data_IF_216141316141
#
_entry.id   IF_216141316141
#
_cell.length_a   1.000
_cell.length_b   1.000
_cell.length_c   1.000
_cell.angle_alpha   90.00
_cell.angle_beta   90.00
_cell.angle_gamma   90.00
#
_symmetry.space_group_name_H-M   'P 1'
#
loop_
_entity.id
_entity.type
_entity.pdbx_description
1 polymer ?
#
# COMPACT_ATOMS: atom_id res chain seq x y z
N UNK A 1 -63.14 2.35 45.26
CA UNK A 1 -61.44 1.76 44.30
C UNK A 1 -62.06 1.63 42.85
N UNK A 2 -61.30 3.32 43.04
CA UNK A 2 -61.23 3.43 40.89
C UNK A 2 -59.97 2.72 40.49
N UNK A 3 -59.86 2.01 39.60
CA UNK A 3 -58.74 1.61 38.89
C UNK A 3 -58.82 2.37 37.81
N UNK A 4 -57.84 3.26 37.65
CA UNK A 4 -57.86 4.12 36.76
C UNK A 4 -56.71 3.01 35.76
N UNK A 5 -57.10 2.79 34.33
CA UNK A 5 -56.68 1.94 33.35
C UNK A 5 -56.02 3.16 32.42
N UNK A 6 -54.83 3.45 32.75
CA UNK A 6 -53.76 4.29 31.63
C UNK A 6 -53.00 4.10 30.54
N UNK A 7 -54.06 4.05 29.11
CA UNK A 7 -53.28 3.43 28.14
C UNK A 7 -52.04 4.07 27.79
N UNK A 8 -50.87 3.58 27.52
CA UNK A 8 -50.01 4.42 27.50
C UNK A 8 -49.28 3.67 25.82
N UNK A 9 -49.74 4.40 25.33
CA UNK A 9 -49.57 4.13 23.79
C UNK A 9 -48.20 4.40 22.89
N UNK A 10 -47.04 3.62 23.02
CA UNK A 10 -45.76 3.43 22.91
C UNK A 10 -45.72 3.63 21.16
N UNK A 11 -45.63 4.43 20.71
CA UNK A 11 -45.71 4.45 19.04
C UNK A 11 -44.48 3.95 18.71
N UNK A 12 -43.86 2.99 19.02
CA UNK A 12 -42.28 2.78 18.12
C UNK A 12 -42.24 3.12 16.54
N UNK A 13 -42.07 3.53 15.65
CA UNK A 13 -41.66 3.86 14.76
C UNK A 13 -40.02 2.60 14.51
N UNK A 14 -40.61 1.56 13.61
CA UNK A 14 -39.22 1.30 13.03
C UNK A 14 -39.12 1.29 11.84
N UNK A 15 -37.89 2.20 11.46
CA UNK A 15 -37.36 2.56 10.18
C UNK A 15 -37.45 1.32 9.70
N UNK A 16 -38.13 0.60 8.58
CA UNK A 16 -38.05 0.02 7.22
C UNK A 16 -36.97 0.31 6.46
N UNK A 17 -36.22 -0.16 6.83
CA UNK A 17 -34.74 0.62 5.72
C UNK A 17 -35.25 -0.30 4.60
N UNK A 18 -35.44 -0.07 2.90
CA UNK A 18 -35.54 -0.79 2.11
C UNK A 18 -34.72 -1.00 1.86
N UNK A 19 -34.48 -2.23 1.01
CA UNK A 19 -33.04 -3.72 0.67
C UNK A 19 -32.32 -2.71 -0.28
N UNK A 20 -33.03 -1.86 -1.09
CA UNK A 20 -32.73 -0.96 -2.16
C UNK A 20 -31.50 0.07 -1.65
N UNK A 21 -32.57 0.46 -0.78
CA UNK A 21 -31.34 1.59 -0.16
C UNK A 21 -29.95 1.03 0.78
N UNK A 22 -30.22 -0.01 1.08
CA UNK A 22 -28.75 -0.92 1.74
C UNK A 22 -28.05 -1.41 0.73
N UNK A 23 -28.36 -1.81 -0.56
CA UNK A 23 -28.26 -1.91 -1.32
C UNK A 23 -26.86 -0.52 -2.30
N UNK A 24 -27.99 0.10 -2.33
CA UNK A 24 -27.04 1.96 -3.00
C UNK A 24 -26.14 2.22 -2.21
N UNK A 25 -26.26 2.72 -0.49
CA UNK A 25 -24.96 2.72 0.41
C UNK A 25 -23.99 1.97 0.35
N UNK A 26 -24.17 0.61 0.00
CA UNK A 26 -23.28 -0.39 0.64
C UNK A 26 -22.19 -0.10 -1.29
N UNK A 27 -23.20 0.26 -2.31
CA UNK A 27 -22.52 0.23 -3.72
C UNK A 27 -21.55 1.45 -3.77
N UNK A 28 -22.26 2.75 -2.83
CA UNK A 28 -21.37 4.15 -2.32
C UNK A 28 -20.25 3.97 -1.95
N UNK A 29 -20.15 2.76 -1.03
CA UNK A 29 -18.83 2.89 -0.08
C UNK A 29 -17.54 1.80 -0.55
N UNK A 30 -18.07 0.34 -1.62
CA UNK A 30 -17.24 0.31 -2.19
C UNK A 30 -16.12 0.82 -2.63
N UNK A 31 -14.73 -0.17 -3.04
CA UNK A 31 -13.77 0.59 -4.18
C UNK A 31 -14.35 0.37 -5.55
N UNK A 32 -13.29 0.77 -6.50
CA UNK A 32 -13.69 0.21 -7.83
C UNK A 32 -13.33 -1.10 -7.94
N UNK A 33 -12.28 -1.79 -7.30
CA UNK A 33 -12.44 -3.56 -7.55
C UNK A 33 -13.45 -3.96 -7.26
N UNK A 34 -13.75 -3.86 -5.84
CA UNK A 34 -15.03 -4.21 -5.14
C UNK A 34 -16.43 -3.77 -5.78
N UNK A 35 -16.58 -2.79 -6.47
CA UNK A 35 -17.44 -2.78 -7.61
C UNK A 35 -17.49 -3.94 -8.76
N UNK A 36 -16.56 -3.75 -9.16
CA UNK A 36 -16.38 -4.57 -10.51
C UNK A 36 -16.80 -6.15 -10.28
N UNK A 37 -16.09 -6.80 -9.16
CA UNK A 37 -16.59 -7.80 -8.48
C UNK A 37 -18.45 -7.71 -7.69
N UNK A 38 -18.63 -7.13 -7.62
CA UNK A 38 -20.09 -6.95 -7.04
C UNK A 38 -20.89 -6.75 -8.60
N UNK A 39 -20.61 -6.09 -9.39
CA UNK A 39 -21.05 -6.55 -10.92
C UNK A 39 -21.22 -7.74 -11.57
N UNK A 40 -19.72 -8.44 -11.46
CA UNK A 40 -19.71 -9.32 -12.33
C UNK A 40 -20.71 -10.84 -11.30
N UNK A 41 -20.92 -10.75 -10.00
CA UNK A 41 -21.93 -11.61 -9.00
C UNK A 41 -23.21 -11.12 -9.40
N UNK A 42 -23.90 -9.82 -9.34
CA UNK A 42 -24.65 -9.85 -10.25
C UNK A 42 -25.20 -9.77 -11.39
N UNK A 43 -24.01 -9.89 -12.45
CA UNK A 43 -24.26 -11.06 -13.67
C UNK A 43 -24.71 -12.57 -13.62
N UNK A 44 -24.03 -12.76 -12.54
CA UNK A 44 -24.09 -14.15 -12.72
C UNK A 44 -25.48 -14.85 -12.15
N UNK A 45 -25.84 -13.79 -11.12
CA UNK A 45 -27.16 -14.10 -10.59
C UNK A 45 -28.40 -13.65 -11.41
N UNK A 46 -28.10 -12.62 -12.54
CA UNK A 46 -29.78 -12.02 -13.06
C UNK A 46 -29.23 -12.28 -14.09
N UNK A 47 -30.00 -13.13 -14.98
CA UNK A 47 -29.82 -12.95 -16.31
C UNK A 47 -29.74 -12.15 -17.46
N UNK A 48 -30.79 -10.99 -16.72
CA UNK A 48 -30.96 -9.80 -17.60
C UNK A 48 -30.11 -8.69 -18.06
N UNK A 49 -28.80 -8.90 -16.77
CA UNK A 49 -27.84 -7.91 -16.57
C UNK A 49 -26.56 -8.61 -17.95
N UNK A 50 -26.56 -7.99 -19.09
CA UNK A 50 -25.52 -8.15 -19.95
C UNK A 50 -24.02 -7.35 -19.28
N UNK A 51 -22.61 -7.93 -19.04
CA UNK A 51 -21.34 -6.76 -19.10
C UNK A 51 -20.51 -7.09 -20.09
N UNK A 52 -20.67 -6.01 -20.83
CA UNK A 52 -19.67 -6.00 -21.64
C UNK A 52 -18.00 -5.23 -21.47
N UNK A 53 -17.46 -6.13 -20.42
CA UNK A 53 -15.75 -5.84 -20.74
C UNK A 53 -15.29 -5.22 -21.77
N UNK A 54 -15.32 -3.75 -21.66
CA UNK A 54 -14.41 -3.42 -22.66
C UNK A 54 -12.91 -4.00 -22.20
N UNK A 55 -12.65 -4.65 -22.28
CA UNK A 55 -11.09 -5.76 -22.83
C UNK A 55 -10.06 -3.94 -23.33
N UNK A 56 -10.13 -3.01 -22.60
CA UNK A 56 -9.07 -1.72 -23.02
C UNK A 56 -7.62 -2.51 -23.53
N UNK A 57 -7.18 -3.39 -23.66
CA UNK A 57 -6.39 -4.13 -24.51
C UNK A 57 -6.89 -2.92 -25.53
N UNK A 58 -6.31 -2.01 -25.93
CA UNK A 58 -5.77 -0.86 -26.25
C UNK A 58 -4.82 -2.43 -27.32
N UNK A 59 -5.54 -2.49 -28.12
CA UNK A 59 -4.75 -3.44 -29.44
C UNK A 59 -3.69 -2.34 -29.80
N UNK A 60 -2.50 -1.93 -28.95
CA UNK A 60 -1.60 -1.21 -28.85
C UNK A 60 -1.41 -1.50 -30.85
N UNK A 61 -1.45 -0.73 -31.73
CA UNK A 61 -1.59 -0.88 -33.15
C UNK A 61 -0.09 -1.29 -33.57
N UNK A 62 0.61 -2.44 -33.22
CA UNK A 62 1.71 -2.64 -32.90
C UNK A 62 2.47 -2.16 -34.42
N UNK A 63 1.70 -2.40 -35.23
CA UNK A 63 1.99 -1.98 -36.90
C UNK A 63 2.42 -0.88 -36.67
N UNK A 64 1.99 0.39 -36.31
CA UNK A 64 1.53 1.68 -36.61
C UNK A 64 2.92 2.17 -35.36
N UNK A 65 3.00 1.59 -33.97
CA UNK A 65 4.37 1.62 -33.44
C UNK A 65 5.31 1.15 -33.80
N UNK A 66 5.88 0.32 -34.51
CA UNK A 66 6.90 -0.42 -35.04
C UNK A 66 7.13 0.33 -36.25
N UNK A 67 6.45 1.20 -37.38
CA UNK A 67 6.28 1.78 -38.41
C UNK A 67 6.74 3.04 -37.78
N UNK A 68 6.39 4.15 -36.61
CA UNK A 68 7.03 5.08 -35.92
C UNK A 68 7.99 4.84 -35.27
N UNK A 69 8.73 3.86 -35.32
CA UNK A 69 9.92 3.33 -34.83
C UNK A 69 10.93 3.52 -35.95
N UNK A 70 10.16 2.62 -37.03
CA UNK A 70 11.08 2.56 -38.18
C UNK A 70 11.40 4.28 -38.71
N UNK A 71 10.11 5.22 -38.30
CA UNK A 71 10.41 6.86 -39.60
C UNK A 71 11.77 7.42 -38.70
N UNK A 72 11.96 7.14 -36.74
CA UNK A 72 13.08 7.72 -36.12
C UNK A 72 14.36 6.80 -36.40
N UNK A 73 14.55 5.52 -37.08
CA UNK A 73 15.92 5.02 -36.89
C UNK A 73 16.49 5.41 -38.57
N UNK A 74 15.63 6.36 -39.34
CA UNK A 74 16.45 6.36 -41.00
C UNK A 74 17.07 7.39 -40.86
N UNK A 75 17.50 8.36 -40.11
CA UNK A 75 18.30 9.71 -40.21
C UNK A 75 19.64 9.54 -39.42
N UNK A 76 20.42 8.27 -39.29
CA UNK A 76 21.89 8.43 -39.48
C UNK A 76 22.58 7.09 -40.02
N UNK A 77 23.21 7.59 -41.28
CA UNK A 77 23.92 7.16 -42.31
C UNK A 77 25.24 6.57 -41.42
N UNK A 78 25.24 5.56 -41.02
CA UNK A 78 26.11 4.82 -40.84
C UNK A 78 25.99 3.28 -40.97
N UNK A 79 26.87 2.78 -42.00
CA UNK A 79 26.41 0.98 -42.55
C UNK A 79 26.90 0.27 -41.39
N UNK A 80 26.38 -0.09 -40.56
CA UNK A 80 26.79 -1.71 -39.84
C UNK A 80 25.94 -2.52 -40.63
N UNK A 81 26.21 -3.71 -41.13
CA UNK A 81 25.55 -5.09 -41.38
C UNK A 81 25.11 -5.34 -40.13
N UNK A 82 24.11 -5.35 -39.80
CA UNK A 82 23.51 -5.92 -38.52
C UNK A 82 22.04 -7.15 -39.65
N UNK A 83 22.85 -8.35 -38.74
CA UNK A 83 21.86 -9.53 -39.26
C UNK A 83 20.54 -9.76 -38.92
N UNK A 84 19.51 -9.67 -39.14
CA UNK A 84 18.02 -9.30 -39.82
C UNK A 84 17.59 -10.81 -38.65
N UNK A 85 18.20 -11.42 -38.36
CA UNK A 85 17.21 -13.05 -37.21
C UNK A 85 17.51 -13.09 -36.07
N UNK A 86 18.22 -11.94 -35.24
CA UNK A 86 17.44 -11.57 -34.03
C UNK A 86 16.14 -10.90 -33.61
N UNK A 87 15.50 -12.38 -33.71
CA UNK A 87 14.13 -12.07 -32.80
C UNK A 87 14.57 -11.77 -31.77
N UNK A 88 14.17 -10.09 -30.96
CA UNK A 88 14.20 -9.96 -29.82
C UNK A 88 13.20 -10.63 -29.50
N UNK A 89 13.82 -11.82 -28.33
CA UNK A 89 13.28 -12.55 -27.44
C UNK A 89 12.98 -11.79 -26.12
N UNK A 90 11.34 -11.45 -26.37
CA UNK A 90 10.74 -10.55 -25.45
C UNK A 90 10.54 -11.40 -24.44
N UNK A 91 10.64 -12.17 -24.19
CA UNK A 91 10.74 -13.06 -22.55
C UNK A 91 12.07 -12.92 -22.37
N UNK A 92 12.87 -12.81 -22.87
CA UNK A 92 14.13 -12.53 -21.83
C UNK A 92 13.73 -10.99 -20.96
N UNK A 93 12.77 -9.97 -21.42
CA UNK A 93 12.58 -8.88 -20.93
C UNK A 93 11.67 -9.08 -19.25
N UNK A 94 10.87 -10.08 -19.48
CA UNK A 94 10.30 -10.38 -18.15
C UNK A 94 11.13 -10.57 -17.12
N UNK A 95 11.36 -9.89 -16.44
CA UNK A 95 12.45 -9.84 -15.35
C UNK A 95 11.82 -11.19 -14.39
N UNK A 96 12.74 -12.03 -14.24
CA UNK A 96 11.80 -13.16 -13.98
C UNK A 96 12.45 -12.79 -12.22
N UNK A 97 11.30 -12.22 -11.69
CA UNK A 97 11.41 -12.29 -10.40
C UNK A 97 11.61 -13.51 -9.09
N UNK A 98 12.41 -14.12 -9.21
CA UNK A 98 12.66 -15.26 -8.81
C UNK A 98 12.33 -15.20 -7.37
N UNK A 99 11.55 -15.93 -6.84
CA UNK A 99 11.06 -15.87 -5.69
C UNK A 99 12.63 -16.48 -4.25
N UNK A 100 12.97 -15.72 -3.43
CA UNK A 100 13.49 -16.43 -2.61
C UNK A 100 13.59 -17.90 -2.62
N UNK A 101 12.93 -18.71 -2.46
CA UNK A 101 12.35 -20.28 -2.34
C UNK A 101 13.08 -20.65 -3.12
N UNK A 102 12.68 -20.30 -4.40
CA UNK A 102 13.32 -21.23 -6.21
C UNK A 102 14.85 -21.24 -6.05
N UNK A 103 14.97 -19.39 -5.60
CA UNK A 103 16.69 -19.32 -5.63
C UNK A 103 17.46 -20.03 -4.81
N UNK A 104 16.70 -20.45 -3.49
CA UNK A 104 17.66 -20.94 -2.96
C UNK A 104 17.88 -22.49 -3.12
N UNK A 105 16.54 -22.84 -3.83
CA UNK A 105 16.20 -24.54 -4.28
C UNK A 105 17.17 -24.69 -5.28
N UNK A 106 17.30 -23.71 -6.58
CA UNK A 106 18.35 -23.93 -7.37
C UNK A 106 20.00 -24.34 -6.91
N UNK A 107 20.37 -23.63 -5.83
CA UNK A 107 21.32 -23.39 -5.10
C UNK A 107 22.00 -24.47 -4.70
N UNK A 108 20.93 -25.37 -4.02
CA UNK A 108 20.87 -26.55 -3.91
C UNK A 108 21.15 -28.00 -4.56
N UNK A 109 20.26 -27.30 -5.21
CA UNK A 109 20.40 -28.42 -6.77
C UNK A 109 22.23 -28.44 -7.34
N UNK A 110 22.77 -27.36 -6.95
CA UNK A 110 24.25 -27.53 -7.46
C UNK A 110 25.02 -27.78 -6.21
N UNK A 111 24.48 -28.29 -5.40
CA UNK A 111 25.46 -29.01 -3.87
C UNK A 111 25.09 -30.74 -4.58
N UNK A 112 25.92 -31.73 -4.59
CA UNK A 112 25.80 -32.99 -4.28
C UNK A 112 25.94 -33.87 -3.23
N UNK A 113 24.48 -33.56 -2.85
CA UNK A 113 23.69 -33.87 -1.65
C UNK A 113 22.84 -35.14 -1.85
N UNK A 114 22.34 -36.21 -0.77
CA UNK A 114 21.67 -37.24 -1.49
C UNK A 114 20.36 -37.04 -1.35
N UNK A 115 19.90 -37.64 -2.18
CA UNK A 115 18.13 -37.51 -2.43
C UNK A 115 17.11 -37.09 -0.81
N UNK A 116 17.77 -37.80 0.31
CA UNK A 116 17.14 -38.03 1.75
C UNK A 116 17.39 -36.57 2.27
N UNK A 117 18.60 -36.14 2.51
CA UNK A 117 19.25 -34.77 2.61
C UNK A 117 18.55 -33.74 1.70
N UNK A 118 18.14 -33.57 0.66
CA UNK A 118 17.96 -32.81 -0.61
C UNK A 118 16.35 -32.37 0.31
N UNK A 119 15.43 -33.57 0.66
CA UNK A 119 13.94 -32.86 0.76
C UNK A 119 14.32 -32.20 2.36
N UNK A 120 15.13 -32.98 2.89
CA UNK A 120 15.43 -32.20 4.40
C UNK A 120 15.82 -30.77 4.17
N UNK A 121 16.71 -29.84 3.29
CA UNK A 121 16.79 -28.44 2.85
C UNK A 121 15.66 -28.03 2.02
N UNK A 122 14.84 -28.68 1.18
CA UNK A 122 13.72 -28.09 0.70
C UNK A 122 12.72 -27.84 1.77
N UNK A 123 12.09 -28.77 2.75
CA UNK A 123 12.07 -28.14 3.94
C UNK A 123 12.13 -27.05 4.78
N UNK A 124 13.22 -27.25 4.75
CA UNK A 124 14.23 -26.21 5.61
C UNK A 124 13.91 -24.77 5.23
N UNK A 125 13.93 -24.63 3.79
CA UNK A 125 13.89 -23.93 3.18
C UNK A 125 12.39 -22.88 2.95
N UNK A 126 11.14 -24.01 2.87
CA UNK A 126 9.92 -23.92 3.08
C UNK A 126 9.28 -23.15 4.23
N UNK A 127 10.01 -23.49 5.30
CA UNK A 127 10.18 -22.97 6.88
C UNK A 127 10.74 -21.95 6.97
N UNK A 128 11.58 -20.82 5.88
CA UNK A 128 11.58 -19.87 6.02
C UNK A 128 10.99 -18.71 6.72
N UNK A 129 11.37 -17.90 6.70
CA UNK A 129 10.69 -16.21 6.69
C UNK A 129 10.74 -15.76 6.14
N UNK A 130 10.05 -14.56 5.24
CA UNK A 130 9.98 -13.34 4.25
C UNK A 130 11.84 -12.93 4.76
N UNK A 131 12.36 -12.56 5.65
CA UNK A 131 13.49 -12.13 6.05
C UNK A 131 14.65 -13.30 6.15
N UNK A 132 14.29 -14.66 5.73
CA UNK A 132 15.41 -15.98 6.16
C UNK A 132 15.71 -16.53 6.97
N UNK A 133 14.82 -16.09 8.50
CA UNK A 133 14.99 -16.83 9.39
C UNK A 133 14.27 -18.27 10.06
N UNK A 134 14.84 -18.91 10.53
CA UNK A 134 14.29 -20.39 10.74
C UNK A 134 14.02 -20.10 12.41
N UNK A 135 12.69 -19.65 12.45
CA UNK A 135 11.79 -19.81 13.96
C UNK A 135 11.87 -20.43 14.37
N UNK A 136 11.55 -22.21 13.96
CA UNK A 136 10.56 -23.09 15.10
C UNK A 136 11.94 -24.61 14.51
N UNK A 137 12.77 -24.61 14.79
CA UNK A 137 14.14 -25.66 14.49
C UNK A 137 13.20 -26.87 15.46
N UNK A 138 12.65 -26.48 16.57
CA UNK A 138 12.29 -27.91 16.89
C UNK A 138 10.87 -28.76 16.06
N UNK A 139 10.11 -27.44 15.94
CA UNK A 139 9.08 -28.50 14.91
C UNK A 139 9.36 -29.05 13.85
N UNK A 140 10.26 -28.61 13.04
CA UNK A 140 11.09 -29.33 11.83
C UNK A 140 11.22 -30.31 12.09
N UNK A 141 12.42 -30.64 12.84
CA UNK A 141 13.00 -32.00 13.68
C UNK A 141 11.84 -32.93 14.06
N UNK A 142 10.55 -32.58 14.81
CA UNK A 142 9.58 -33.52 15.21
C UNK A 142 8.71 -33.97 13.89
N UNK A 143 8.59 -33.17 13.01
CA UNK A 143 7.68 -32.81 11.42
C UNK A 143 8.65 -33.96 10.87
N UNK A 144 9.44 -33.55 10.74
CA UNK A 144 10.21 -34.81 9.43
C UNK A 144 10.62 -35.87 10.49
N UNK A 145 10.71 -36.31 12.34
CA UNK A 145 11.31 -37.35 12.45
C UNK A 145 12.62 -38.03 12.03
N UNK A 146 13.81 -36.98 11.82
CA UNK A 146 15.09 -36.76 11.32
C UNK A 146 16.05 -37.12 12.86
N UNK A 147 17.05 -37.40 12.83
CA UNK A 147 18.20 -37.72 13.88
C UNK A 147 18.95 -35.75 13.74
N UNK A 148 18.98 -35.11 14.49
CA UNK A 148 19.73 -34.05 14.82
C UNK A 148 20.79 -33.84 14.06
N UNK A 149 21.28 -34.96 13.96
CA UNK A 149 23.04 -35.18 12.65
C UNK A 149 22.86 -34.88 11.48
N UNK A 150 21.59 -35.27 10.89
CA UNK A 150 21.02 -34.74 9.56
C UNK A 150 20.75 -33.47 9.22
N UNK A 151 20.00 -32.75 10.46
CA UNK A 151 19.12 -31.57 10.52
C UNK A 151 20.45 -30.66 10.46
N UNK A 152 21.09 -30.75 11.02
CA UNK A 152 22.49 -29.51 12.10
C UNK A 152 23.42 -29.72 10.10
N UNK A 153 23.75 -30.76 9.70
CA UNK A 153 24.24 -30.79 8.50
C UNK A 153 23.46 -30.24 7.33
N UNK A 154 22.41 -30.24 7.10
CA UNK A 154 21.56 -29.94 6.07
C UNK A 154 21.17 -28.17 6.52
N UNK A 155 21.51 -27.54 8.16
CA UNK A 155 21.73 -26.13 8.25
C UNK A 155 22.63 -25.15 7.64
N UNK A 156 23.67 -26.08 8.36
CA UNK A 156 25.02 -25.85 7.02
C UNK A 156 24.93 -25.53 5.89
N UNK A 157 24.64 -26.50 5.25
CA UNK A 157 24.70 -26.11 3.77
C UNK A 157 23.45 -25.10 3.70
N UNK A 158 22.50 -24.54 3.76
CA UNK A 158 21.65 -23.37 3.93
C UNK A 158 22.20 -22.52 4.30
N UNK A 159 23.21 -22.89 5.44
CA UNK A 159 23.94 -21.09 5.96
C UNK A 159 25.08 -20.58 5.21
N UNK A 160 25.64 -21.42 4.47
CA UNK A 160 26.39 -21.52 2.99
C UNK A 160 25.58 -20.89 1.39
N UNK A 161 24.52 -20.98 1.81
CA UNK A 161 24.28 -20.15 0.82
C UNK A 161 23.87 -18.67 0.41
N UNK A 162 23.57 -18.41 -0.78
CA UNK A 162 23.45 -16.37 -1.14
C UNK A 162 21.57 -16.66 -0.54
N UNK A 163 21.36 -14.95 -0.21
CA UNK A 163 22.38 -14.49 0.29
C UNK A 163 22.67 -14.82 1.44
N UNK A 164 24.02 -14.45 2.05
CA UNK A 164 24.93 -14.50 3.28
C UNK A 164 23.53 -14.37 4.54
N UNK A 165 23.53 -15.06 5.40
CA UNK A 165 22.49 -14.80 6.95
C UNK A 165 21.40 -15.74 6.85
N UNK A 166 20.96 -16.37 5.42
CA UNK A 166 19.91 -17.15 5.70
C UNK A 166 20.43 -18.08 6.53
N UNK A 167 18.99 -18.60 6.93
CA UNK A 167 19.04 -20.02 7.88
C UNK A 167 19.57 -19.39 9.43
N UNK A 168 19.22 -18.21 9.86
CA UNK A 168 19.86 -18.30 11.13
C UNK A 168 18.42 -18.19 11.68
N UNK A 169 18.20 -18.32 13.17
CA UNK A 169 17.26 -18.45 14.13
C UNK A 169 17.12 -17.08 14.55
N UNK A 170 17.94 -16.22 14.61
CA UNK A 170 17.66 -14.86 15.14
C UNK A 170 18.51 -14.06 14.26
N UNK A 171 18.94 -12.89 14.34
CA UNK A 171 19.15 -11.73 13.64
C UNK A 171 20.57 -11.77 14.33
N UNK A 172 21.36 -12.04 15.58
CA UNK A 172 22.74 -12.52 16.00
C UNK A 172 22.89 -12.97 15.96
N UNK A 173 22.59 -14.79 15.22
CA UNK A 173 23.01 -15.61 14.62
C UNK A 173 23.83 -15.15 12.97
N UNK A 174 22.03 -15.02 12.44
CA UNK A 174 22.21 -14.35 11.04
C UNK A 174 23.48 -13.46 10.69
N UNK A 175 23.79 -12.16 11.25
CA UNK A 175 25.16 -11.48 11.39
C UNK A 175 26.47 -12.42 11.58
N UNK A 176 26.48 -13.21 12.22
CA UNK A 176 27.12 -14.73 12.60
C UNK A 176 27.79 -15.20 11.87
N UNK A 177 26.84 -15.60 10.59
CA UNK A 177 27.03 -16.50 9.40
C UNK A 177 27.59 -15.59 8.66
N UNK A 178 26.88 -14.37 8.32
CA UNK A 178 27.70 -13.46 7.69
C UNK A 178 29.06 -12.80 7.76
N UNK A 179 29.60 -12.83 9.30
CA UNK A 179 31.17 -12.87 9.20
C UNK A 179 31.99 -14.31 8.89
N UNK A 180 31.01 -14.76 9.21
CA UNK A 180 31.77 -16.47 8.85
C UNK A 180 32.05 -16.53 7.43
N UNK A 181 30.89 -16.24 6.72
CA UNK A 181 31.33 -16.46 5.25
C UNK A 181 32.37 -15.54 4.82
N UNK A 182 32.66 -14.01 5.51
CA UNK A 182 32.98 -12.57 5.14
C UNK A 182 34.66 -13.36 5.71
N UNK A 183 35.31 -15.07 6.20
CA UNK A 183 36.32 -15.21 6.63
C UNK A 183 36.39 -14.53 7.70
N UNK A 184 35.69 -13.53 8.27
CA UNK A 184 36.04 -12.90 9.87
C UNK A 184 36.26 -13.69 11.04
N UNK A 185 37.28 -14.20 11.56
CA UNK A 185 37.15 -14.88 12.55
C UNK A 185 37.89 -14.27 13.77
N UNK A 186 36.89 -13.58 14.58
CA UNK A 186 37.21 -12.75 15.58
C UNK A 186 35.98 -12.97 16.90
N UNK A 187 36.37 -13.99 17.73
CA UNK A 187 35.46 -14.37 18.58
C UNK A 187 35.16 -13.15 19.49
N UNK A 188 35.80 -11.73 20.30
CA UNK A 188 35.30 -10.95 21.14
C UNK A 188 34.29 -10.62 19.57
N UNK A 189 34.45 -10.16 18.33
CA UNK A 189 33.27 -9.47 17.47
C UNK A 189 32.09 -10.21 17.67
N UNK A 190 32.19 -11.75 17.86
CA UNK A 190 31.41 -12.46 17.56
C UNK A 190 30.53 -12.20 19.03
N UNK A 191 31.12 -12.51 20.72
CA UNK A 191 30.61 -12.06 21.21
C UNK A 191 29.67 -11.04 22.09
N UNK A 192 30.21 -9.58 21.19
CA UNK A 192 29.59 -8.42 20.94
C UNK A 192 28.44 -8.11 20.30
N UNK A 193 28.02 -9.37 19.17
CA UNK A 193 27.11 -9.43 18.70
C UNK A 193 25.80 -10.70 19.10
N UNK A 194 26.26 -11.45 20.05
CA UNK A 194 25.50 -11.82 20.99
C UNK A 194 24.97 -11.73 22.14
N UNK A 195 25.76 -10.80 22.51
CA UNK A 195 25.23 -10.36 23.83
C UNK A 195 24.93 -8.76 24.54
N UNK A 196 25.68 -8.25 23.02
CA UNK A 196 25.52 -6.20 23.51
C UNK A 196 25.37 -6.05 22.11
N UNK A 197 23.98 -6.37 21.18
CA UNK A 197 23.83 -5.82 20.26
C UNK A 197 23.03 -4.87 20.29
N UNK A 198 21.58 -4.33 21.39
CA UNK A 198 21.03 -3.64 22.01
C UNK A 198 22.08 -2.59 22.66
N UNK A 199 23.29 -3.07 23.40
CA UNK A 199 24.19 -1.52 23.33
C UNK A 199 24.65 -0.95 22.60
N UNK A 200 24.89 -1.35 20.78
CA UNK A 200 25.48 -0.88 19.95
C UNK A 200 24.38 -0.06 19.25
N UNK A 201 22.73 0.15 19.42
CA UNK A 201 21.58 0.05 18.88
C UNK A 201 21.61 2.10 19.64
N UNK A 202 21.45 1.13 20.86
CA UNK A 202 21.50 2.41 22.05
C UNK A 202 22.74 3.59 21.50
N UNK A 203 23.63 3.17 20.81
CA UNK A 203 25.09 3.95 20.99
C UNK A 203 25.51 4.50 22.85
N UNK A 204 25.68 3.35 23.42
CA UNK A 204 26.20 3.00 24.75
C UNK A 204 27.91 2.68 24.40
N UNK A 205 28.12 3.15 23.71
CA UNK A 205 29.63 2.89 23.41
C UNK A 205 30.69 2.30 24.48
N UNK A 206 30.44 3.31 25.53
CA UNK A 206 31.60 3.00 27.13
C UNK A 206 31.05 2.34 27.48
N UNK A 207 30.05 1.44 27.56
CA UNK A 207 30.11 0.28 28.25
C UNK A 207 30.42 -0.83 27.58
N UNK A 208 30.19 -1.31 26.55
CA UNK A 208 30.76 -2.16 25.42
C UNK A 208 32.71 -2.43 25.63
N UNK A 209 32.93 -0.76 25.46
CA UNK A 209 34.72 -1.11 25.93
C UNK A 209 34.96 -1.03 27.37
N UNK A 210 34.11 -1.31 28.17
CA UNK A 210 34.52 -1.44 29.58
C UNK A 210 34.48 -2.94 30.15
N UNK A 211 33.50 -3.39 29.43
CA UNK A 211 32.77 -5.12 29.55
C UNK A 211 33.57 -5.66 29.07
N UNK A 212 34.68 -5.05 27.58
CA UNK A 212 35.39 -6.20 26.93
C UNK A 212 36.53 -5.56 27.19
N UNK A 213 37.07 -4.62 27.43
CA UNK A 213 38.45 -4.05 27.33
C UNK A 213 39.15 -3.50 26.60
N UNK A 214 38.23 -3.27 25.45
CA UNK A 214 38.34 -2.85 24.25
C UNK A 214 38.98 -0.77 23.89
N UNK A 215 39.80 -0.76 23.50
CA UNK A 215 40.29 0.50 22.69
C UNK A 215 38.62 1.35 22.26
N UNK A 216 39.02 2.41 22.42
CA UNK A 216 37.48 3.21 21.58
C UNK A 216 37.51 3.23 20.25
N UNK A 217 38.90 3.38 19.41
CA UNK A 217 39.11 2.87 17.83
C UNK A 217 38.77 1.68 17.55
N UNK A 218 39.03 0.59 18.65
CA UNK A 218 38.69 -0.90 18.08
C UNK A 218 37.44 -0.77 18.18
N UNK A 219 36.52 -0.59 19.50
CA UNK A 219 35.30 -0.68 19.42
C UNK A 219 34.28 0.25 17.81
N UNK A 220 34.83 1.27 17.56
CA UNK A 220 34.63 1.91 16.11
C UNK A 220 34.59 1.36 15.42
N UNK A 221 35.61 0.62 15.00
CA UNK A 221 35.77 -0.38 13.60
C UNK A 221 34.76 -1.52 14.14
N UNK A 222 34.61 -2.61 15.29
CA UNK A 222 33.87 -3.28 15.05
C UNK A 222 32.31 -2.64 14.71
N UNK A 223 31.62 -1.31 15.27
CA UNK A 223 30.50 -1.47 14.96
C UNK A 223 30.60 -0.28 13.40
N UNK A 224 31.37 -0.35 12.80
CA UNK A 224 31.62 -0.11 11.42
C UNK A 224 30.92 -1.16 10.28
N UNK A 225 31.91 -2.52 11.04
CA UNK A 225 32.13 -3.56 10.75
C UNK A 225 30.69 -4.02 10.55
N UNK A 226 29.72 -4.15 11.90
CA UNK A 226 28.58 -4.84 11.95
C UNK A 226 27.34 -3.90 11.23
N UNK A 227 27.82 -2.69 11.47
CA UNK A 227 26.91 -1.38 10.08
C UNK A 227 27.18 -1.98 8.73
N UNK A 228 27.98 -2.71 8.13
CA UNK A 228 28.10 -3.18 7.16
C UNK A 228 27.70 -4.13 6.94
N UNK A 229 26.82 -4.98 7.59
CA UNK A 229 26.21 -6.29 7.31
C UNK A 229 24.72 -6.03 7.02
N UNK A 230 23.82 -6.62 6.52
CA UNK A 230 22.48 -6.55 6.25
C UNK A 230 21.74 -7.39 7.24
N UNK A 231 20.88 -6.49 7.94
CA UNK A 231 20.39 -7.24 9.22
C UNK A 231 19.01 -8.18 8.31
N UNK A 232 18.47 -7.84 7.26
CA UNK A 232 17.23 -8.92 6.63
C UNK A 232 17.92 -8.82 5.19
N UNK A 233 18.54 -9.97 4.88
CA UNK A 233 19.60 -10.47 3.88
C UNK A 233 18.53 -10.81 2.57
N UNK A 234 17.39 -11.36 2.81
CA UNK A 234 16.18 -11.62 2.12
C UNK A 234 15.68 -10.53 1.66
N UNK A 235 15.28 -9.03 2.00
CA UNK A 235 15.02 -7.94 1.67
C UNK A 235 14.77 -7.91 0.36
N UNK A 236 15.83 -8.28 -0.67
CA UNK A 236 15.84 -7.87 -2.19
C UNK A 236 14.82 -8.76 -2.87
N UNK A 237 14.60 -10.30 -1.98
CA UNK A 237 13.83 -10.96 -2.79
C UNK A 237 12.14 -10.76 -1.82
N UNK A 238 11.77 -9.45 -1.11
CA UNK A 238 10.44 -9.62 -1.14
C UNK A 238 9.87 -9.02 -2.09
N UNK A 239 9.39 -9.60 -2.89
CA UNK A 239 8.06 -9.03 -3.96
C UNK A 239 7.26 -7.92 -3.18
N UNK A 240 7.44 -7.03 -3.20
CA UNK A 240 6.31 -6.06 -3.15
C UNK A 240 5.76 -5.97 -4.36
N UNK A 241 4.07 -6.48 -3.84
CA UNK A 241 3.21 -6.71 -4.27
C UNK A 241 2.91 -5.28 -5.04
N UNK A 242 3.24 -4.71 -6.23
CA UNK A 242 2.70 -3.34 -6.80
C UNK A 242 0.78 -3.58 -7.00
N UNK A 243 0.33 -3.03 -5.93
CA UNK A 243 -1.01 -2.39 -6.05
C UNK A 243 -1.31 -1.46 -7.23
N UNK A 244 -2.07 -2.31 -8.00
CA UNK A 244 -2.38 -0.68 -8.96
C UNK A 244 -3.47 -0.05 -9.02
N UNK A 245 -3.31 1.23 -8.48
CA UNK A 245 -4.63 1.81 -7.92
C UNK A 245 -5.40 2.39 -9.19
N UNK A 246 -6.48 1.91 -9.70
CA UNK A 246 -6.87 2.87 -11.03
C UNK A 246 -7.68 3.91 -9.88
N UNK A 247 -7.50 5.17 -10.86
CA UNK A 247 -7.72 6.66 -9.74
C UNK A 247 -9.64 6.55 -10.46
N UNK A 248 -10.55 7.03 -9.38
CA UNK A 248 -11.72 7.09 -9.45
C UNK A 248 -12.08 8.46 -10.75
N UNK A 249 -11.07 9.75 -10.28
CA UNK A 249 -11.30 11.28 -10.76
C UNK A 249 -9.60 11.59 -11.31
N UNK A 250 -9.89 12.13 -12.42
CA UNK A 250 -8.38 12.90 -12.91
C UNK A 250 -8.91 14.39 -12.99
N UNK A 251 -8.09 14.85 -12.42
CA UNK A 251 -7.74 16.65 -12.27
C UNK A 251 -6.58 16.72 -13.77
N UNK A 252 -7.04 17.76 -14.14
CA UNK A 252 -6.16 18.19 -15.47
C UNK A 252 -5.93 19.68 -15.53
N UNK A 253 -4.63 20.06 -15.91
CA UNK A 253 -5.03 21.49 -16.03
C UNK A 253 -5.10 21.93 -17.56
N UNK A 254 -5.97 22.77 -18.11
CA UNK A 254 -6.10 22.85 -19.46
C UNK A 254 -6.53 24.54 -19.42
N UNK A 255 -6.18 25.18 -20.43
CA UNK A 255 -5.94 26.74 -20.23
C UNK A 255 -5.27 27.68 -19.52
N UNK A 256 -5.06 26.83 -18.34
CA UNK A 256 -4.84 27.70 -16.94
C UNK A 256 -5.80 27.07 -16.02
N UNK A 257 -7.10 26.74 -16.50
CA UNK A 257 -7.98 25.81 -15.39
C UNK A 257 -7.73 24.56 -14.99
N UNK A 258 -7.89 24.58 -14.05
CA UNK A 258 -8.33 22.81 -13.58
C UNK A 258 -9.95 22.25 -14.08
N UNK A 259 -9.98 21.13 -14.55
CA UNK A 259 -10.91 20.32 -14.86
C UNK A 259 -11.11 18.92 -14.33
N UNK A 260 -12.06 18.48 -13.99
CA UNK A 260 -11.92 17.70 -13.61
C UNK A 260 -12.84 16.67 -14.85
N UNK A 261 -11.75 15.11 -14.62
CA UNK A 261 -12.55 14.34 -15.44
C UNK A 261 -12.73 13.00 -14.77
N UNK A 262 -14.19 12.42 -14.48
CA UNK A 262 -14.27 11.08 -14.50
C UNK A 262 -13.85 10.24 -15.23
N UNK A 263 -12.67 9.62 -14.45
CA UNK A 263 -12.55 8.36 -14.86
C UNK A 263 -13.70 7.31 -15.02
N UNK A 264 -14.27 7.05 -16.41
CA UNK A 264 -15.23 6.42 -17.07
C UNK A 264 -14.73 4.78 -15.94
N UNK A 265 -15.45 4.26 -14.93
CA UNK A 265 -15.28 3.02 -14.40
C UNK A 265 -15.28 2.39 -15.69
N UNK A 266 -15.80 2.81 -16.77
CA UNK A 266 -16.10 1.97 -18.14
C UNK A 266 -15.90 0.96 -18.61
N UNK A 267 -14.99 0.49 -18.09
CA UNK A 267 -14.61 -1.16 -18.50
C UNK A 267 -15.20 -1.60 -18.63
N UNK A 268 -16.37 -1.37 -17.66
CA UNK A 268 -17.64 -2.69 -17.55
C UNK A 268 -19.01 -1.42 -18.14
N UNK A 269 -19.17 -1.82 -18.94
CA UNK A 269 -20.70 -1.26 -19.53
C UNK A 269 -21.82 -2.45 -19.19
N UNK A 270 -22.54 -1.91 -18.68
CA UNK A 270 -23.90 -2.98 -18.18
C UNK A 270 -25.09 -2.52 -18.82
N UNK A 271 -25.61 -3.21 -19.73
CA UNK A 271 -26.89 -3.42 -20.60
C UNK A 271 -27.47 -4.39 -20.27
N UNK A 272 -29.10 -4.30 -20.30
CA UNK A 272 -30.07 -4.72 -19.93
C UNK A 272 -30.26 -5.52 -21.65
N UNK A 273 -30.17 -6.56 -21.49
CA UNK A 273 -30.52 -7.56 -22.77
C UNK A 273 -32.03 -7.44 -22.93
N UNK A 274 -31.88 -7.08 -24.65
CA UNK A 274 -33.17 -6.46 -24.98
C UNK A 274 -34.21 -7.78 -25.09
N UNK A 275 -33.78 -8.93 -25.53
CA UNK A 275 -34.41 -10.21 -25.18
C UNK A 275 -35.54 -10.04 -24.45
N UNK A 276 -35.68 -10.29 -23.40
CA UNK A 276 -36.44 -10.41 -21.93
C UNK A 276 -37.28 -8.46 -22.19
N UNK A 277 -36.72 -7.69 -22.97
CA UNK A 277 -38.11 -6.58 -22.90
C UNK A 277 -39.04 -6.97 -23.67
N UNK A 278 -38.82 -8.09 -24.63
CA UNK A 278 -39.41 -8.43 -25.62
C UNK A 278 -40.29 -9.01 -25.29
N UNK A 279 -40.46 -10.47 -24.39
CA UNK A 279 -40.64 -11.11 -23.70
C UNK A 279 -42.33 -10.17 -22.89
N UNK A 280 -41.86 -9.35 -22.26
CA UNK A 280 -42.70 -8.39 -21.33
C UNK A 280 -43.73 -7.58 -22.12
N UNK A 281 -43.23 -7.66 -23.05
CA UNK A 281 -44.38 -7.03 -24.14
C UNK A 281 -45.10 -8.03 -24.72
N UNK A 282 -44.73 -8.99 -25.44
CA UNK A 282 -45.43 -10.10 -25.87
C UNK A 282 -46.77 -11.16 -24.57
N UNK A 283 -48.08 -10.44 -25.19
CA UNK A 283 -49.32 -10.95 -25.05
C UNK A 283 -49.46 -12.63 -23.90
N UNK A 284 -48.80 -13.16 -25.12
CA UNK A 284 -48.96 -14.58 -25.18
C UNK A 284 -47.90 -15.32 -23.86
N UNK A 285 -47.00 -14.57 -23.44
CA UNK A 285 -46.45 -15.18 -22.04
C UNK A 285 -47.17 -15.90 -20.90
N UNK A 286 -46.87 -16.78 -19.89
CA UNK A 286 -46.89 -16.51 -18.90
C UNK A 286 -46.56 -15.95 -18.03
N UNK A 287 -47.68 -15.65 -16.99
CA UNK A 287 -47.75 -14.98 -15.92
C UNK A 287 -46.71 -14.49 -15.32
N UNK A 288 -46.50 -15.72 -14.71
CA UNK A 288 -45.65 -16.03 -13.44
C UNK A 288 -44.20 -15.90 -14.30
N UNK A 289 -43.99 -15.94 -15.26
CA UNK A 289 -42.93 -15.51 -16.22
C UNK A 289 -42.82 -14.10 -15.94
N UNK A 290 -43.63 -13.34 -16.65
CA UNK A 290 -43.39 -12.25 -16.51
C UNK A 290 -43.61 -11.26 -15.35
N UNK A 291 -43.63 -11.85 -14.49
CA UNK A 291 -43.50 -11.41 -12.68
C UNK A 291 -42.51 -11.50 -12.70
N UNK A 292 -41.53 -12.48 -12.75
CA UNK A 292 -40.09 -13.27 -12.64
C UNK A 292 -39.20 -12.14 -13.15
N UNK A 293 -39.14 -12.02 -14.19
CA UNK A 293 -38.84 -10.91 -15.32
C UNK A 293 -38.63 -9.69 -14.93
N UNK A 294 -39.80 -9.47 -14.37
CA UNK A 294 -40.45 -7.67 -13.95
C UNK A 294 -39.30 -7.74 -12.45
N UNK A 295 -39.58 -8.44 -11.59
CA UNK A 295 -38.91 -8.47 -10.55
C UNK A 295 -37.15 -8.28 -10.73
N UNK A 296 -36.70 -9.42 -11.65
CA UNK A 296 -35.20 -9.48 -11.93
C UNK A 296 -34.89 -7.75 -12.43
N UNK A 297 -35.61 -7.52 -13.43
CA UNK A 297 -35.49 -6.28 -14.36
C UNK A 297 -35.40 -4.92 -13.09
N UNK A 298 -36.40 -4.98 -11.82
CA UNK A 298 -36.26 -3.80 -11.23
C UNK A 298 -35.38 -3.95 -10.39
N UNK A 299 -34.29 -5.13 -10.33
CA UNK A 299 -33.42 -4.98 -9.70
C UNK A 299 -31.92 -4.84 -10.35
N UNK A 300 -31.92 -4.94 -11.51
CA UNK A 300 -31.29 -4.56 -12.53
C UNK A 300 -31.23 -3.27 -12.85
N UNK A 301 -32.42 -2.66 -12.77
CA UNK A 301 -32.63 -0.96 -13.21
C UNK A 301 -31.65 -0.06 -11.13
N UNK A 302 -32.22 -0.79 -10.52
CA UNK A 302 -31.93 -0.60 -9.00
C UNK A 302 -30.11 -0.72 -9.07
N UNK A 303 -29.67 -1.17 -9.18
CA UNK A 303 -28.22 -1.48 -9.22
C UNK A 303 -27.60 -0.44 -10.47
N UNK A 304 -28.02 -0.63 -11.86
CA UNK A 304 -27.63 0.58 -13.03
C UNK A 304 -28.00 2.15 -11.65
N UNK A 305 -29.20 2.62 -11.47
CA UNK A 305 -28.92 3.68 -10.88
C UNK A 305 -28.72 3.73 -9.89
N UNK A 306 -28.04 2.79 -8.98
CA UNK A 306 -26.66 3.21 -7.80
C UNK A 306 -25.50 2.95 -8.11
N UNK A 307 -25.10 2.94 -9.25
CA UNK A 307 -23.56 3.20 -10.04
C UNK A 307 -23.74 4.31 -10.38
N UNK A 308 -24.79 4.79 -11.22
CA UNK A 308 -24.97 6.19 -11.55
C UNK A 308 -24.82 7.51 -10.44
N UNK A 309 -25.48 7.20 -9.05
CA UNK A 309 -25.41 7.89 -8.54
C UNK A 309 -24.07 7.77 -7.45
N UNK A 310 -23.44 6.70 -7.15
CA UNK A 310 -22.44 6.50 -7.01
C UNK A 310 -21.20 7.80 -8.04
N UNK A 311 -21.43 7.44 -9.17
CA UNK A 311 -20.58 8.42 -10.33
C UNK A 311 -20.75 9.82 -10.03
N UNK A 312 -21.86 10.29 -10.11
CA UNK A 312 -22.17 11.32 -9.46
C UNK A 312 -22.28 12.20 -8.44
N UNK A 313 -21.75 11.51 -7.18
CA UNK A 313 -21.66 11.95 -5.92
C UNK A 313 -20.20 12.10 -6.02
N UNK A 314 -19.42 10.87 -6.24
CA UNK A 314 -17.86 10.95 -6.21
C UNK A 314 -17.81 12.18 -6.88
N UNK A 315 -18.23 12.46 -8.61
CA UNK A 315 -17.88 13.97 -9.01
C UNK A 315 -18.21 15.38 -8.45
N UNK A 316 -19.54 15.04 -7.17
CA UNK A 316 -19.68 16.39 -7.01
C UNK A 316 -19.01 16.08 -5.58
N UNK A 317 -18.23 15.35 -4.99
CA UNK A 317 -17.05 15.48 -3.91
C UNK A 317 -16.02 16.05 -4.16
N UNK A 318 -15.54 15.77 -5.64
CA UNK A 318 -14.67 15.80 -6.15
C UNK A 318 -14.03 17.25 -6.59
N UNK A 319 -15.45 18.06 -7.13
CA UNK A 319 -15.67 19.19 -7.90
C UNK A 319 -15.84 20.39 -6.37
N UNK A 320 -16.27 20.14 -5.11
CA UNK A 320 -16.28 20.69 -3.98
C UNK A 320 -14.58 20.66 -3.57
N UNK A 321 -14.08 19.56 -3.49
CA UNK A 321 -12.34 19.64 -2.95
C UNK A 321 -11.46 20.67 -3.97
N UNK A 322 -11.73 20.33 -5.45
CA UNK A 322 -11.02 20.91 -5.98
C UNK A 322 -10.92 22.72 -5.78
N UNK A 323 -12.81 22.95 -6.05
CA UNK A 323 -13.13 24.49 -5.06
C UNK A 323 -12.30 25.15 -4.30
N UNK A 324 -12.29 24.27 -2.67
CA UNK A 324 -11.77 24.51 -1.48
C UNK A 324 -10.41 24.63 -1.70
N UNK A 325 -9.82 23.40 -2.26
CA UNK A 325 -8.04 23.21 -2.21
C UNK A 325 -7.20 24.08 -3.64
N UNK A 326 -8.14 25.16 -4.25
CA UNK A 326 -7.36 25.60 -5.58
C UNK A 326 -5.90 25.75 -5.20
N UNK A 327 -5.25 26.55 -3.68
CA UNK A 327 -4.10 26.25 -3.53
C UNK A 327 -3.08 24.91 -3.63
N UNK A 328 -3.63 24.20 -2.92
CA UNK A 328 -2.84 22.56 -3.38
C UNK A 328 -2.71 22.50 -4.61
N UNK A 329 -3.58 22.90 -5.55
CA UNK A 329 -3.15 22.74 -7.13
C UNK A 329 -2.69 23.37 -7.82
N UNK A 330 -2.59 24.64 -7.29
CA UNK A 330 -1.64 26.04 -7.81
C UNK A 330 -0.14 25.56 -7.08
N UNK A 331 0.23 25.55 -6.33
CA UNK A 331 1.38 25.56 -5.37
C UNK A 331 1.49 24.58 -4.86
N UNK A 332 1.06 23.33 -4.67
CA UNK A 332 1.22 22.02 -4.19
C UNK A 332 1.11 21.54 -2.79
N UNK A 333 1.88 20.17 -3.02
CA UNK A 333 1.69 19.74 -1.64
C UNK A 333 1.13 20.37 -0.22
N UNK A 334 2.17 21.35 -0.18
CA UNK A 334 2.66 22.04 1.27
C UNK A 334 0.90 23.58 1.10
N UNK A 335 0.53 23.36 0.31
CA UNK A 335 -0.76 24.49 0.66
C UNK A 335 -2.13 23.71 0.52
N UNK A 336 -2.12 22.29 0.97
CA UNK A 336 -3.41 22.02 1.92
C UNK A 336 -4.53 22.92 3.07
N UNK A 337 -5.45 23.51 2.57
CA UNK A 337 -6.41 23.87 3.60
C UNK A 337 -7.11 22.78 4.38
N UNK A 338 -7.25 23.09 6.15
CA UNK A 338 -8.06 22.26 6.54
C UNK A 338 -9.15 22.08 5.89
N UNK A 339 -10.12 21.52 6.13
CA UNK A 339 -11.42 20.74 5.65
C UNK A 339 -12.44 20.27 6.00
N UNK A 340 -13.53 20.06 6.84
CA UNK A 340 -14.48 19.33 7.86
C UNK A 340 -14.93 18.63 6.73
N UNK A 341 -15.47 17.41 6.55
CA UNK A 341 -16.56 16.48 5.64
C UNK A 341 -18.49 16.93 6.36
N UNK A 342 -18.20 17.75 7.34
CA UNK A 342 -19.59 18.77 7.59
C UNK A 342 -19.93 20.11 6.70
N UNK A 343 -18.75 20.45 6.52
CA UNK A 343 -18.78 22.04 5.74
C UNK A 343 -19.16 21.40 4.34
N UNK A 344 -18.50 20.81 4.15
CA UNK A 344 -18.74 20.15 2.99
C UNK A 344 -20.28 19.51 2.57
N UNK A 345 -20.79 18.58 3.57
CA UNK A 345 -22.13 17.94 3.77
C UNK A 345 -23.03 19.03 3.42
N UNK A 346 -23.01 20.30 4.52
CA UNK A 346 -23.61 21.23 4.44
C UNK A 346 -24.11 22.25 2.72
N UNK A 347 -22.26 22.46 2.43
CA UNK A 347 -22.55 22.76 0.87
C UNK A 347 -23.64 22.13 -0.36
N UNK A 348 -23.48 20.74 0.13
CA UNK A 348 -23.86 20.31 -1.25
C UNK A 348 -24.86 19.28 -0.61
N UNK A 349 -25.86 19.57 0.21
CA UNK A 349 -26.80 19.69 1.16
C UNK A 349 -27.15 17.75 1.16
N UNK A 350 -26.28 17.06 1.60
CA UNK A 350 -25.77 15.60 1.49
C UNK A 350 -25.87 15.41 2.99
N UNK A 351 -26.18 14.29 3.92
CA UNK A 351 -25.54 13.82 4.97
C UNK A 351 -24.57 13.53 5.08
N UNK A 352 -23.53 13.91 6.18
CA UNK A 352 -22.22 13.32 6.44
C UNK A 352 -21.26 11.82 6.39
N UNK A 353 -23.03 10.99 6.69
CA UNK A 353 -22.40 9.44 6.55
C UNK A 353 -22.41 9.19 4.92
N UNK A 354 -22.97 9.94 3.97
CA UNK A 354 -22.83 9.94 2.82
C UNK A 354 -21.63 10.57 1.92
N UNK A 355 -21.10 11.38 2.66
CA UNK A 355 -19.57 11.92 2.19
C UNK A 355 -18.42 11.57 2.50
N UNK A 356 -19.07 10.94 4.10
CA UNK A 356 -18.18 9.54 4.79
C UNK A 356 -17.82 8.15 3.60
N UNK A 357 -18.81 7.66 2.91
CA UNK A 357 -18.45 7.05 2.02
C UNK A 357 -18.22 7.35 1.19
N UNK A 358 -18.61 7.76 0.45
CA UNK A 358 -17.93 8.49 -1.04
C UNK A 358 -16.48 8.88 -1.13
N UNK A 359 -15.69 9.11 0.17
CA UNK A 359 -14.45 9.62 0.11
C UNK A 359 -13.64 8.54 0.53
N UNK A 360 -14.17 7.53 1.33
CA UNK A 360 -13.00 6.41 1.79
C UNK A 360 -13.18 5.61 0.88
N UNK A 361 -11.57 5.01 0.67
CA UNK A 361 -11.13 4.23 -1.17
C UNK A 361 -11.45 4.70 -2.27
N UNK A 362 -11.94 6.09 -2.22
CA UNK A 362 -11.53 6.63 -3.87
C UNK A 362 -10.66 7.36 -3.93
N UNK A 363 -9.80 7.50 -4.73
CA UNK A 363 -8.64 8.21 -5.38
C UNK A 363 -8.33 9.02 -6.68
N UNK A 364 -8.16 10.41 -6.05
CA UNK A 364 -8.06 11.41 -7.08
C UNK A 364 -6.62 11.43 -7.67
N UNK A 365 -6.37 11.24 -9.15
CA UNK A 365 -5.13 11.92 -9.94
C UNK A 365 -4.42 13.01 -9.99
N UNK A 366 -3.97 13.49 -9.60
CA UNK A 366 -3.86 15.14 -9.46
C UNK A 366 -2.22 15.25 -10.23
N UNK A 367 -1.87 16.27 -10.94
CA UNK A 367 -0.57 17.05 -11.17
C UNK A 367 0.58 16.13 -10.28
N UNK A 368 0.49 16.44 -9.20
CA UNK A 368 1.13 16.01 -8.02
C UNK A 368 1.16 14.35 -7.73
N UNK A 369 0.51 13.75 -8.00
CA UNK A 369 0.45 12.33 -8.03
C UNK A 369 -0.72 12.30 -7.81
N UNK A 370 -1.32 10.54 -7.02
CA UNK A 370 -2.35 9.95 -6.91
C UNK A 370 -2.34 10.07 -5.09
N UNK A 371 -3.50 10.60 -4.73
CA UNK A 371 -3.80 11.11 -3.57
C UNK A 371 -5.71 10.29 -3.13
N UNK A 372 -5.43 9.53 -2.12
CA UNK A 372 -7.09 8.97 -1.33
C UNK A 372 -8.05 10.92 -1.28
N UNK A 373 -9.31 10.66 -1.35
CA UNK A 373 -10.02 12.16 -1.41
C UNK A 373 -9.79 12.05 0.05
N UNK A 374 -9.98 11.11 1.12
CA UNK A 374 -9.54 10.90 2.70
C UNK A 374 -8.62 12.41 2.92
N UNK A 375 -7.71 12.24 2.26
CA UNK A 375 -6.10 13.09 2.58
C UNK A 375 -6.47 14.87 2.56
N UNK A 376 -7.32 14.92 1.24
CA UNK A 376 -7.87 16.50 1.95
C UNK A 376 -8.47 17.03 3.08
N UNK A 377 -9.21 15.97 4.02
CA UNK A 377 -10.15 16.13 4.78
C UNK A 377 -9.04 15.80 6.06
N UNK A 378 -8.27 16.89 6.42
CA UNK A 378 -7.09 17.09 7.72
C UNK A 378 -8.02 17.96 8.93
N UNK A 379 -7.64 17.45 9.60
CA UNK A 379 -8.23 18.15 11.59
C UNK A 379 -7.37 19.19 11.07
N UNK A 380 -7.67 20.45 10.95
CA UNK A 380 -6.83 21.84 11.76
C UNK A 380 -6.68 22.17 12.54
N UNK A 381 -5.34 22.38 12.76
CA UNK A 381 -5.15 23.08 14.31
C UNK A 381 -6.04 24.67 14.33
N UNK A 382 -6.62 24.60 15.27
CA UNK A 382 -7.34 26.02 15.56
C UNK A 382 -5.99 27.36 15.96
N UNK A 383 -6.13 27.96 14.88
CA UNK A 383 -4.89 28.80 14.95
C UNK A 383 -5.58 30.23 15.38
N UNK A 384 -5.41 30.90 16.27
CA UNK A 384 -6.51 32.51 16.39
C UNK A 384 -6.20 33.27 15.60
N UNK A 385 -5.36 33.31 14.68
CA UNK A 385 -5.08 34.33 13.98
C UNK A 385 -4.60 33.60 12.36
N UNK A 386 -4.94 32.85 11.98
CA UNK A 386 -4.60 32.55 10.38
C UNK A 386 -5.63 31.37 10.26
N UNK A 387 -6.20 31.40 9.07
CA UNK A 387 -6.80 30.09 8.30
C UNK A 387 -5.98 29.06 8.82
N UNK A 388 -6.88 27.90 9.01
CA UNK A 388 -6.32 26.77 10.40
C UNK A 388 -5.27 26.10 9.36
N UNK A 389 -3.90 25.61 9.79
CA UNK A 389 -2.79 25.22 8.90
C UNK A 389 -2.97 24.19 9.36
N UNK A 390 -2.98 22.60 8.08
CA UNK A 390 -3.50 21.55 8.19
C UNK A 390 -2.01 20.89 8.71
N UNK A 391 -2.65 19.62 9.48
CA UNK A 391 -1.58 18.58 10.38
C UNK A 391 -0.38 18.40 9.59
N UNK A 392 -0.47 18.04 8.31
CA UNK A 392 0.27 17.32 7.19
C UNK A 392 1.65 18.78 7.05
N UNK A 393 1.50 19.60 6.58
CA UNK A 393 2.09 20.60 6.83
C UNK A 393 2.79 21.00 7.68
N UNK A 394 2.31 21.00 8.90
CA UNK A 394 3.13 20.69 9.90
C UNK A 394 4.16 19.69 10.11
N UNK A 395 3.91 18.70 10.09
CA UNK A 395 4.46 17.59 9.85
C UNK A 395 5.60 17.42 8.94
N UNK A 396 5.19 17.98 7.95
CA UNK A 396 6.37 18.74 6.80
C UNK A 396 7.51 19.61 7.14
N UNK A 397 7.18 20.83 7.68
CA UNK A 397 7.80 21.42 8.14
C UNK A 397 8.87 20.69 9.52
N UNK A 398 8.13 20.02 9.86
CA UNK A 398 9.51 19.09 11.47
C UNK A 398 10.25 18.49 10.61
N UNK A 399 9.67 17.76 9.25
CA UNK A 399 10.74 16.94 8.68
C UNK A 399 11.83 17.60 7.92
N UNK A 400 11.55 18.41 7.67
CA UNK A 400 12.09 19.49 7.19
C UNK A 400 13.19 20.15 7.93
N UNK A 401 12.96 20.57 8.99
CA UNK A 401 13.60 21.41 9.95
C UNK A 401 14.59 20.25 10.64
N UNK A 402 14.32 18.97 10.62
CA UNK A 402 15.11 17.88 11.41
C UNK A 402 16.27 17.90 10.08
N UNK A 403 15.96 17.56 8.88
CA UNK A 403 16.74 17.11 7.63
C UNK A 403 17.71 17.86 7.52
N UNK A 404 17.50 19.66 8.15
CA UNK A 404 18.50 20.74 7.48
C UNK A 404 19.07 20.57 9.28
N UNK A 405 18.87 20.20 9.86
CA UNK A 405 19.26 20.37 11.57
C UNK A 405 21.00 20.02 11.40
N UNK A 406 21.87 21.23 11.98
CA UNK A 406 22.97 20.18 12.27
C UNK A 406 23.19 19.14 13.39
N UNK A 407 23.97 18.20 12.68
CA UNK A 407 23.78 16.36 13.34
C UNK A 407 24.48 16.97 14.95
N UNK A 408 25.38 17.34 15.08
CA UNK A 408 26.11 17.84 16.25
C UNK A 408 25.15 18.22 17.35
N UNK A 409 24.27 19.51 17.29
CA UNK A 409 23.62 19.73 17.82
C UNK A 409 21.91 19.56 17.40
N UNK A 410 21.67 18.42 17.35
CA UNK A 410 19.98 18.58 17.23
C UNK A 410 18.71 19.28 18.26
N UNK A 411 18.26 19.43 17.26
CA UNK A 411 17.09 20.49 17.62
C UNK A 411 15.91 19.20 18.73
N UNK A 412 15.97 20.09 19.74
CA UNK A 412 14.91 19.56 21.27
C UNK A 412 13.39 20.23 20.45
N UNK A 413 12.29 18.99 20.57
CA UNK A 413 10.87 19.22 20.39
C UNK A 413 10.78 20.72 21.03
N UNK A 414 11.16 21.04 21.62
CA UNK A 414 10.84 21.97 22.28
C UNK A 414 11.38 23.87 21.42
N UNK A 415 12.29 23.39 20.90
CA UNK A 415 12.95 24.73 19.85
C UNK A 415 12.40 24.32 18.61
N UNK A 416 11.65 23.41 18.33
CA UNK A 416 11.23 23.04 16.92
C UNK A 416 9.54 24.03 17.49
N UNK A 417 8.93 23.54 18.52
CA UNK A 417 7.77 24.20 18.56
C UNK A 417 8.04 26.31 18.72
N UNK A 418 9.19 26.06 19.27
CA UNK A 418 9.49 27.83 19.36
C UNK A 418 9.29 28.72 17.52
N UNK A 419 10.40 27.52 17.30
CA UNK A 419 10.19 27.97 15.29
C UNK A 419 9.01 27.96 14.71
N UNK A 420 7.96 26.75 15.27
CA UNK A 420 6.46 26.86 14.67
C UNK A 420 5.31 27.84 15.82
N UNK A 421 5.92 28.61 16.47
CA UNK A 421 5.09 29.79 17.07
C UNK A 421 5.39 30.80 16.46
N UNK A 422 6.96 31.28 15.98
CA UNK A 422 7.54 32.35 15.53
C UNK A 422 7.35 32.50 14.13
N UNK A 423 6.44 31.79 13.38
CA UNK A 423 5.40 31.16 12.04
C UNK A 423 3.80 31.35 12.29
N UNK A 424 3.35 31.70 13.89
CA UNK A 424 2.43 31.96 13.65
C UNK A 424 1.45 30.75 13.73
N UNK A 425 2.16 29.53 14.13
CA UNK A 425 1.31 28.35 14.42
C UNK A 425 1.44 27.92 16.18
N UNK A 426 0.58 27.86 16.95
CA UNK A 426 0.66 27.96 18.13
C UNK A 426 -0.14 26.30 18.36
N UNK A 427 1.45 25.79 18.98
CA UNK A 427 1.50 23.98 19.00
C UNK A 427 2.18 23.76 20.75
N UNK A 428 1.77 22.68 21.14
CA UNK A 428 2.01 22.11 22.56
C UNK A 428 3.46 21.36 21.92
N UNK A 429 4.15 21.25 22.78
CA UNK A 429 5.48 20.43 23.05
C UNK A 429 5.35 19.08 22.89
N UNK A 430 4.19 18.27 23.40
CA UNK A 430 3.57 17.39 23.18
C UNK A 430 2.68 16.95 21.78
N UNK A 431 2.54 17.90 21.43
CA UNK A 431 2.18 17.27 19.56
C UNK A 431 3.10 17.39 18.67
N UNK A 432 4.15 18.22 18.77
CA UNK A 432 5.39 17.86 18.32
C UNK A 432 6.25 16.81 18.42
N UNK A 433 6.29 16.40 19.58
CA UNK A 433 6.82 15.18 20.08
C UNK A 433 5.70 14.12 19.17
N UNK A 434 4.63 13.76 19.40
CA UNK A 434 3.81 12.69 18.06
C UNK A 434 3.75 13.15 17.18
N UNK A 435 4.08 14.07 16.54
CA UNK A 435 4.11 14.19 15.01
C UNK A 435 5.48 13.48 14.61
N UNK A 436 6.58 14.12 15.52
CA UNK A 436 7.98 13.53 14.88
C UNK A 436 7.98 11.78 15.02
N UNK A 437 7.10 11.41 15.69
CA UNK A 437 7.12 9.91 16.38
C UNK A 437 6.21 9.25 15.15
N UNK A 438 4.98 9.75 14.45
CA UNK A 438 4.14 9.56 13.41
C UNK A 438 5.18 9.16 12.37
N UNK A 439 6.23 9.98 12.29
CA UNK A 439 7.28 10.86 11.34
C UNK A 439 8.24 9.27 10.98
N UNK A 440 8.43 8.30 12.17
CA UNK A 440 9.62 7.74 12.53
C UNK A 440 10.97 8.12 12.48
N UNK A 441 10.77 9.79 13.09
CA UNK A 441 11.92 10.20 13.86
C UNK A 441 12.19 9.87 15.40
N UNK A 442 13.60 9.86 15.53
CA UNK A 442 14.34 9.85 16.64
C UNK A 442 14.35 11.19 17.60
N UNK A 443 13.98 10.77 18.87
CA UNK A 443 14.16 12.08 19.87
C UNK A 443 15.57 12.29 19.80
N UNK A 444 16.04 14.18 20.18
CA UNK A 444 17.15 14.70 19.80
C UNK A 444 18.26 14.06 20.67
N UNK A 445 18.01 13.40 21.40
CA UNK A 445 18.87 12.32 22.50
C UNK A 445 19.98 11.37 21.81
N UNK A 446 18.92 10.32 21.11
CA UNK A 446 19.09 9.52 19.45
C UNK A 446 19.65 9.83 18.13
N UNK A 447 19.51 10.99 18.04
CA UNK A 447 20.10 11.79 16.69
C UNK A 447 21.11 12.43 17.07
N UNK A 448 22.01 12.55 17.92
CA UNK A 448 23.07 13.33 18.11
C UNK A 448 24.23 12.37 18.17
N UNK A 449 24.95 12.71 16.81
CA UNK A 449 26.13 12.33 16.33
C UNK A 449 27.53 11.92 17.43
#
# INVERSE_FOLDING_TARGET
MKIDYGLEMSQSQKIIVSTNLVQSLKILSMTTLELEDEIKKQAEENPIIEVEMQNSERKVDWERYINHLKHHTYNDKNESRYNADSKMDFENIISNNQNLYDYLKEQINCYKIDKTEEKVCEYIIDSLDENGYLKDEDLVIKDLNIDSKIYNRCKKYIQSLEPSGVGGSNLEESLIIQLRNLDIKDGLLEDIIKNDLNCIGNKKISLICKKYNINKSQCMNYIKLIKSLDPKPCEKFKLKDIIYIKPDVTVKKIDGEFVLEGNNTNDINIHINSFYKEILNDESSDIVAKEFIKDRLDSALNLIKSIEHRKSTTIMIANSILNKQKDFFEKGIHYIKPMKMQELAQELNIHQSTISRGVNGKYMLTPFGLFEFKYFFSKGLETQETEGVSSISIKKFIKDTIKNEDKSKPLSDEKIKVMLNNQGINIARRTVSKYREELEILPSSKRKL
#
